data_IF_212989495926
#
_entry.id   IF_212989495926
#
_cell.length_a   1.000
_cell.length_b   1.000
_cell.length_c   1.000
_cell.angle_alpha   90.00
_cell.angle_beta   90.00
_cell.angle_gamma   90.00
#
_symmetry.space_group_name_H-M   'P 1'
#
loop_
_entity.id
_entity.type
_entity.pdbx_description
1 polymer ?
#
# COMPACT_ATOMS: atom_id res chain seq x y z
N UNK A 1 -13.74 -16.42 3.34
CA UNK A 1 -12.38 -17.73 4.29
C UNK A 1 -12.41 -16.58 5.66
N UNK A 2 -12.12 -15.39 5.74
CA UNK A 2 -11.35 -14.81 6.69
C UNK A 2 -12.16 -13.94 7.78
N UNK A 3 -13.96 -14.03 7.56
CA UNK A 3 -14.67 -13.49 8.00
C UNK A 3 -15.33 -14.53 9.43
N UNK A 4 -14.25 -15.75 9.26
CA UNK A 4 -14.46 -16.94 10.04
C UNK A 4 -13.13 -16.95 11.68
N UNK A 5 -12.45 -16.47 11.16
CA UNK A 5 -10.74 -16.63 12.50
C UNK A 5 -11.35 -15.36 13.36
N UNK A 6 -12.45 -14.18 13.17
CA UNK A 6 -12.34 -13.01 14.34
C UNK A 6 -13.43 -13.14 14.75
N UNK A 7 -14.65 -13.79 15.07
CA UNK A 7 -15.75 -14.84 15.53
C UNK A 7 -14.91 -15.45 16.89
N UNK A 8 -14.23 -16.07 16.72
CA UNK A 8 -13.46 -16.68 18.01
C UNK A 8 -12.77 -15.63 19.53
N UNK A 9 -12.35 -14.42 18.59
CA UNK A 9 -11.63 -13.34 19.45
C UNK A 9 -12.23 -13.20 20.78
N UNK A 10 -13.52 -12.98 20.79
CA UNK A 10 -14.82 -12.40 22.14
C UNK A 10 -15.03 -13.62 22.87
N UNK A 11 -14.75 -14.91 22.59
CA UNK A 11 -15.26 -16.14 23.80
C UNK A 11 -14.03 -15.94 24.44
N UNK A 12 -12.68 -15.93 24.05
CA UNK A 12 -11.67 -16.02 25.33
C UNK A 12 -11.80 -15.15 26.64
N UNK A 13 -12.48 -14.25 26.76
CA UNK A 13 -12.53 -12.99 27.76
C UNK A 13 -14.05 -13.46 28.61
N UNK A 14 -14.26 -14.66 29.12
CA UNK A 14 -15.51 -14.92 29.40
C UNK A 14 -15.51 -14.37 31.01
N UNK A 15 -15.97 -13.99 31.82
CA UNK A 15 -15.97 -13.29 32.63
C UNK A 15 -16.13 -14.29 33.92
N UNK A 16 -15.25 -13.79 35.05
CA UNK A 16 -15.10 -14.65 36.53
C UNK A 16 -16.26 -15.55 36.81
N UNK A 17 -17.11 -16.31 36.07
CA UNK A 17 -18.15 -17.55 36.77
C UNK A 17 -17.58 -18.59 36.15
N UNK A 18 -15.82 -18.88 34.84
CA UNK A 18 -15.70 -20.00 34.56
C UNK A 18 -14.38 -20.26 35.02
N UNK A 19 -14.18 -19.69 35.99
CA UNK A 19 -12.77 -20.32 36.99
C UNK A 19 -12.73 -21.13 37.96
N UNK A 20 -13.87 -21.15 38.09
CA UNK A 20 -14.64 -22.06 39.31
C UNK A 20 -14.73 -23.60 39.08
N UNK A 21 -15.65 -23.58 37.84
CA UNK A 21 -15.60 -25.01 37.25
C UNK A 21 -14.21 -25.55 36.23
N UNK A 22 -13.48 -24.72 35.66
CA UNK A 22 -12.44 -25.25 35.31
C UNK A 22 -11.56 -25.86 35.97
N UNK A 23 -11.36 -25.06 36.84
CA UNK A 23 -10.45 -25.78 38.52
C UNK A 23 -10.25 -27.38 38.50
N UNK A 24 -11.70 -27.65 38.40
CA UNK A 24 -11.90 -29.55 38.72
C UNK A 24 -11.27 -30.13 37.79
N UNK A 25 -11.51 -29.70 36.43
CA UNK A 25 -11.13 -30.24 35.00
C UNK A 25 -9.60 -30.98 34.75
N UNK A 26 -9.25 -29.52 35.19
CA UNK A 26 -7.62 -29.11 35.16
C UNK A 26 -6.83 -30.65 36.57
N UNK A 27 -7.37 -31.19 37.23
CA UNK A 27 -6.85 -32.22 38.03
C UNK A 27 -7.43 -33.52 37.88
N UNK A 28 -8.52 -33.29 36.92
CA UNK A 28 -8.77 -35.22 36.56
C UNK A 28 -7.80 -35.45 34.80
N UNK A 29 -7.32 -34.34 34.19
CA UNK A 29 -6.31 -33.98 33.01
C UNK A 29 -5.16 -34.27 32.64
N UNK A 30 -4.38 -34.17 33.49
CA UNK A 30 -3.01 -34.19 33.86
C UNK A 30 -2.49 -33.07 33.91
N UNK A 31 -3.14 -31.99 33.65
CA UNK A 31 -2.45 -30.69 33.33
C UNK A 31 -1.54 -30.16 34.24
N UNK A 32 -0.44 -29.30 34.16
CA UNK A 32 0.17 -28.97 35.09
C UNK A 32 -0.34 -28.36 36.38
N UNK A 33 0.22 -28.98 37.84
CA UNK A 33 -0.41 -28.90 38.98
C UNK A 33 0.07 -27.38 39.86
N UNK A 34 -0.99 -26.48 39.23
CA UNK A 34 -0.71 -25.38 39.65
C UNK A 34 -0.76 -24.91 41.65
N UNK A 35 0.45 -24.99 42.11
CA UNK A 35 0.13 -24.98 43.61
C UNK A 35 -0.10 -23.50 44.40
N UNK A 36 -0.32 -22.31 43.81
CA UNK A 36 -0.45 -21.33 44.09
C UNK A 36 -2.28 -21.62 43.82
N UNK A 37 -2.72 -21.84 43.25
CA UNK A 37 -3.72 -22.33 42.30
C UNK A 37 -4.72 -23.52 43.62
N UNK A 38 -4.04 -24.24 44.09
CA UNK A 38 -4.08 -25.14 44.96
C UNK A 38 -4.33 -24.87 46.66
N UNK A 39 -3.35 -24.04 46.72
CA UNK A 39 -3.47 -23.00 47.96
C UNK A 39 -4.53 -21.89 47.89
N UNK A 40 -4.62 -21.28 46.77
CA UNK A 40 -6.39 -19.99 46.89
C UNK A 40 -5.34 -18.67 46.99
N UNK A 41 -4.23 -19.04 46.85
CA UNK A 41 -2.86 -17.89 46.62
C UNK A 41 -3.48 -17.08 44.94
N UNK A 42 -3.71 -15.82 44.69
CA UNK A 42 -3.29 -15.49 43.08
C UNK A 42 -1.50 -14.99 43.50
N UNK A 43 -0.64 -15.42 42.13
CA UNK A 43 0.70 -14.75 42.29
C UNK A 43 0.48 -13.52 41.68
N UNK A 44 1.54 -12.21 41.92
CA UNK A 44 1.64 -11.23 41.29
C UNK A 44 1.43 -11.31 40.07
N UNK A 45 1.33 -10.02 39.65
CA UNK A 45 0.99 -9.49 38.39
C UNK A 45 2.02 -9.64 37.31
N UNK A 46 1.94 -10.58 36.54
CA UNK A 46 2.99 -10.86 35.25
C UNK A 46 2.31 -10.69 33.90
N UNK A 47 3.45 -10.77 33.10
CA UNK A 47 3.10 -11.34 31.54
C UNK A 47 3.94 -12.01 31.21
N UNK A 48 3.62 -13.06 30.24
CA UNK A 48 4.39 -13.59 29.05
C UNK A 48 3.94 -13.57 27.43
N UNK A 49 4.80 -13.90 26.74
CA UNK A 49 4.81 -13.68 25.50
C UNK A 49 5.45 -15.32 25.03
N UNK A 50 4.02 -16.12 24.24
CA UNK A 50 4.50 -17.76 23.70
C UNK A 50 3.86 -17.43 22.15
N UNK A 51 5.11 -18.21 21.50
CA UNK A 51 4.77 -18.59 20.08
C UNK A 51 3.97 -19.63 20.33
N UNK A 52 2.46 -19.29 19.16
CA UNK A 52 1.61 -20.87 19.28
C UNK A 52 1.89 -20.50 17.83
N UNK A 53 1.23 -21.84 17.01
CA UNK A 53 0.44 -22.17 15.39
C UNK A 53 -1.01 -22.39 15.70
N UNK A 54 -1.75 -22.13 14.98
CA UNK A 54 -3.43 -21.69 15.08
C UNK A 54 -3.36 -23.41 13.98
N UNK A 55 -2.79 -24.01 14.00
CA UNK A 55 -3.10 -25.42 13.46
C UNK A 55 -4.10 -26.11 14.75
N UNK A 56 -4.19 -25.79 15.84
CA UNK A 56 -5.12 -26.05 17.06
C UNK A 56 -6.73 -25.40 16.91
N UNK A 57 -6.73 -24.26 15.98
CA UNK A 57 -7.71 -23.79 15.62
C UNK A 57 -7.78 -23.63 14.01
N UNK A 58 -7.15 -24.34 13.06
CA UNK A 58 -7.52 -24.76 12.30
C UNK A 58 -7.00 -24.02 11.18
N UNK A 59 -6.47 -22.70 11.35
CA UNK A 59 -5.81 -21.78 10.20
C UNK A 59 -4.70 -21.95 9.35
N UNK A 60 -3.43 -22.32 10.65
CA UNK A 60 -2.00 -22.75 10.76
C UNK A 60 -1.12 -21.55 10.24
N UNK A 61 -1.44 -20.41 11.41
CA UNK A 61 -1.11 -18.96 11.14
C UNK A 61 0.35 -18.95 12.66
N UNK A 62 1.40 -18.33 12.61
CA UNK A 62 2.06 -18.05 13.47
C UNK A 62 1.81 -17.06 14.06
N UNK A 63 1.58 -16.85 15.01
CA UNK A 63 1.61 -15.86 16.29
C UNK A 63 2.22 -16.26 17.91
N UNK A 64 1.83 -14.79 18.16
CA UNK A 64 2.66 -14.44 19.51
C UNK A 64 1.45 -14.04 20.55
N UNK A 65 1.35 -15.26 20.98
CA UNK A 65 -0.16 -14.84 22.84
C UNK A 65 1.07 -14.23 23.42
N UNK A 66 0.07 -13.23 23.38
CA UNK A 66 0.30 -12.25 25.33
C UNK A 66 -0.74 -12.55 26.38
N UNK A 67 -0.10 -13.24 26.98
CA UNK A 67 -0.60 -13.94 27.86
C UNK A 67 -0.67 -12.92 29.82
N UNK A 68 -1.30 -12.88 30.53
CA UNK A 68 -1.33 -12.27 31.96
C UNK A 68 -1.47 -13.74 32.42
N UNK A 69 -0.96 -13.66 34.09
CA UNK A 69 -1.22 -14.28 35.18
C UNK A 69 -0.86 -13.39 36.25
N UNK A 70 -1.98 -13.68 37.61
CA UNK A 70 -1.84 -12.80 38.73
C UNK A 70 -2.80 -11.63 39.59
N UNK A 71 -2.69 -11.24 40.45
CA UNK A 71 -3.64 -10.06 40.78
C UNK A 71 -3.65 -8.44 39.59
N UNK A 72 -4.33 -8.03 39.23
CA UNK A 72 -4.37 -6.85 38.72
C UNK A 72 -4.24 -6.02 39.33
N UNK A 73 -3.07 -4.29 39.49
CA UNK A 73 -2.89 -3.52 39.96
C UNK A 73 -3.55 -2.24 40.16
N UNK A 74 -5.06 -2.77 40.50
CA UNK A 74 -6.08 -2.03 40.46
C UNK A 74 -6.79 -1.61 41.75
N UNK A 75 -6.77 -0.09 41.95
CA UNK A 75 -7.13 0.09 43.07
C UNK A 75 -8.47 0.91 43.30
N UNK A 76 -9.21 1.13 42.28
CA UNK A 76 -11.14 1.15 41.81
C UNK A 76 -11.41 0.24 40.90
N UNK A 77 -12.59 -0.08 40.86
CA UNK A 77 -13.32 -0.86 39.91
C UNK A 77 -13.37 -0.15 38.82
N UNK A 78 -13.11 -0.59 37.74
CA UNK A 78 -12.52 0.24 36.38
C UNK A 78 -14.06 -0.48 35.35
N UNK A 79 -13.65 0.09 34.44
CA UNK A 79 -14.20 -1.03 33.05
C UNK A 79 -13.19 -1.43 32.15
N UNK A 80 -12.05 -1.88 32.59
CA UNK A 80 -10.68 -2.44 31.98
C UNK A 80 -10.71 -3.01 30.66
N UNK A 81 -9.76 -2.38 30.11
CA UNK A 81 -9.32 -2.84 28.55
C UNK A 81 -7.70 -2.93 28.39
N UNK A 82 -7.15 -4.37 28.11
CA UNK A 82 -5.66 -4.33 27.95
C UNK A 82 -5.84 -4.03 26.16
N UNK A 83 -4.74 -3.15 26.09
CA UNK A 83 -4.52 -2.42 25.03
C UNK A 83 -2.93 -3.21 24.80
N UNK A 84 -2.46 -3.82 23.62
CA UNK A 84 -1.06 -4.12 23.20
C UNK A 84 -0.96 -3.49 22.31
N UNK A 85 0.26 -2.77 21.75
CA UNK A 85 0.94 -1.61 20.88
C UNK A 85 2.37 -2.38 20.59
N UNK A 86 2.37 -2.39 19.37
CA UNK A 86 4.49 -2.87 19.03
C UNK A 86 4.56 -1.42 18.28
N UNK A 87 6.24 -1.28 18.95
CA UNK A 87 7.17 -0.50 18.74
C UNK A 87 8.67 -1.24 17.93
N UNK A 88 8.92 -0.97 16.83
CA UNK A 88 10.31 -1.18 16.38
C UNK A 88 11.45 -0.22 17.19
N UNK A 89 12.25 -0.94 17.89
CA UNK A 89 13.14 -0.76 18.50
C UNK A 89 15.04 -1.06 18.06
N UNK A 90 14.92 -1.79 16.86
CA UNK A 90 16.20 -2.48 16.16
C UNK A 90 17.08 -1.26 16.32
N UNK A 91 16.87 -0.11 15.23
CA UNK A 91 17.76 0.75 15.29
C UNK A 91 18.34 1.98 16.33
N UNK A 92 17.55 2.05 16.83
CA UNK A 92 17.37 2.25 18.06
C UNK A 92 16.26 2.41 18.86
N UNK A 93 16.72 1.86 20.72
CA UNK A 93 15.58 1.25 21.81
C UNK A 93 15.16 2.80 22.47
N UNK A 94 16.35 3.51 22.40
CA UNK A 94 15.67 5.24 22.79
C UNK A 94 14.41 5.67 22.04
N UNK A 95 14.63 5.45 21.06
CA UNK A 95 13.29 6.25 19.42
C UNK A 95 12.96 5.34 19.24
N UNK A 96 11.60 4.83 19.82
CA UNK A 96 11.08 3.26 19.46
C UNK A 96 10.21 4.01 17.85
N UNK A 97 10.40 2.88 16.99
CA UNK A 97 9.67 3.43 15.80
C UNK A 97 7.96 3.07 15.61
N UNK A 98 7.05 3.41 15.62
CA UNK A 98 5.51 3.00 15.08
C UNK A 98 5.68 1.71 14.73
N UNK A 99 4.94 0.82 14.76
CA UNK A 99 4.97 -0.17 13.73
C UNK A 99 3.53 -0.34 13.33
N UNK A 100 3.14 -0.70 12.13
CA UNK A 100 1.61 -0.35 11.44
C UNK A 100 1.41 -2.01 10.99
N UNK A 101 -0.50 -1.99 11.43
CA UNK A 101 -1.13 -3.06 10.59
C UNK A 101 -1.16 -3.09 9.15
N UNK A 102 -1.28 -4.12 8.36
CA UNK A 102 -1.86 -3.97 7.32
C UNK A 102 -3.36 -4.47 7.32
N UNK A 103 -3.86 -4.76 8.20
CA UNK A 103 -5.16 -5.03 8.42
C UNK A 103 -6.11 -4.02 9.55
N UNK A 104 -7.41 -3.41 9.48
CA UNK A 104 -8.11 -2.75 9.89
C UNK A 104 -8.33 -3.02 11.62
N UNK A 105 -8.62 -4.25 11.82
CA UNK A 105 -8.74 -5.08 13.01
C UNK A 105 -7.83 -4.89 13.99
N UNK A 106 -6.14 -4.29 13.83
CA UNK A 106 -5.26 -4.35 14.43
C UNK A 106 -5.21 -2.74 14.36
N UNK A 107 -5.86 -1.71 13.88
CA UNK A 107 -5.28 -0.50 13.74
C UNK A 107 -6.09 0.36 15.20
N UNK A 108 -5.27 1.46 15.48
CA UNK A 108 -5.96 2.60 16.10
C UNK A 108 -7.21 2.83 15.29
N UNK A 109 -7.99 3.34 15.76
CA UNK A 109 -9.20 4.17 15.15
C UNK A 109 -8.91 4.96 14.21
N UNK A 110 -7.91 5.89 14.81
CA UNK A 110 -7.45 7.09 13.42
C UNK A 110 -5.95 7.14 12.81
N UNK A 111 -5.43 6.12 13.16
CA UNK A 111 -4.49 5.71 12.38
C UNK A 111 -4.04 4.18 11.87
N UNK A 112 -3.37 3.99 11.01
CA UNK A 112 -2.74 2.43 10.73
C UNK A 112 -1.65 1.84 11.62
N UNK A 113 -1.48 2.02 12.31
CA UNK A 113 -0.73 1.84 13.82
C UNK A 113 -0.80 0.94 15.11
N UNK A 114 -0.24 -0.25 14.38
CA UNK A 114 -0.79 -1.56 15.55
C UNK A 114 -1.27 -1.45 16.82
N UNK A 115 -2.48 -2.02 16.82
CA UNK A 115 -3.38 -2.10 18.43
C UNK A 115 -4.14 -3.08 18.24
N UNK A 116 -4.06 -3.42 19.50
CA UNK A 116 -5.01 -4.39 19.77
C UNK A 116 -5.63 -4.43 21.09
N UNK A 117 -6.94 -4.17 21.05
CA UNK A 117 -7.67 -3.81 22.36
C UNK A 117 -8.56 -4.96 22.99
N UNK A 118 -8.33 -5.40 23.91
CA UNK A 118 -9.00 -6.71 24.53
C UNK A 118 -9.58 -5.90 25.74
N UNK A 119 -11.22 -5.87 25.58
CA UNK A 119 -11.81 -5.42 27.12
C UNK A 119 -12.29 -6.71 27.93
N UNK A 120 -12.11 -5.52 28.93
CA UNK A 120 -12.08 -7.14 30.08
C UNK A 120 -13.71 -7.07 30.82
N UNK A 121 -14.47 -5.86 30.61
CA UNK A 121 -15.49 -5.39 31.40
C UNK A 121 -15.21 -5.47 32.83
N UNK A 122 -16.07 -5.10 33.75
CA UNK A 122 -15.63 -4.37 35.11
C UNK A 122 -14.80 -5.42 35.78
N UNK A 123 -13.90 -4.20 36.73
CA UNK A 123 -12.65 -5.20 37.29
C UNK A 123 -12.66 -4.73 38.50
N UNK A 124 -12.89 -5.47 39.33
CA UNK A 124 -12.55 -5.14 41.11
C UNK A 124 -11.65 -4.90 41.89
N UNK A 125 -11.09 -3.94 42.53
CA UNK A 125 -9.62 -4.23 42.94
C UNK A 125 -9.83 -5.88 44.05
N UNK A 126 -8.71 -5.97 43.39
CA UNK A 126 -7.59 -7.68 44.01
C UNK A 126 -8.34 -8.80 43.31
N UNK A 127 -9.12 -8.38 41.99
CA UNK A 127 -9.37 -9.21 40.80
C UNK A 127 -8.04 -9.86 40.24
N UNK A 128 -8.31 -10.93 40.00
CA UNK A 128 -6.95 -11.66 39.46
C UNK A 128 -7.28 -12.72 38.67
N UNK A 129 -5.91 -13.41 38.10
CA UNK A 129 -6.04 -14.52 37.00
C UNK A 129 -5.25 -15.17 37.60
N UNK A 130 -5.73 -16.60 38.20
CA UNK A 130 -5.30 -18.01 38.93
C UNK A 130 -4.22 -19.05 37.28
N UNK A 131 -4.72 -18.36 36.43
CA UNK A 131 -4.00 -19.08 35.61
C UNK A 131 -3.54 -18.19 34.14
N UNK A 132 -2.49 -18.28 33.49
CA UNK A 132 -2.16 -17.46 32.18
C UNK A 132 -3.54 -17.30 31.13
N UNK A 133 -4.25 -16.40 31.02
CA UNK A 133 -5.22 -15.64 30.04
C UNK A 133 -4.57 -15.42 29.04
N UNK A 134 -4.91 -15.26 27.78
CA UNK A 134 -4.43 -14.50 26.67
C UNK A 134 -5.35 -13.13 26.59
N UNK A 135 -4.65 -12.28 26.73
CA UNK A 135 -5.37 -10.80 26.51
C UNK A 135 -4.65 -9.84 25.07
N UNK A 136 -4.22 -10.67 23.92
CA UNK A 136 -3.64 -9.46 23.01
C UNK A 136 -3.10 -10.88 22.00
N UNK A 137 -2.87 -10.82 20.84
CA UNK A 137 -2.56 -11.53 19.98
C UNK A 137 -1.37 -10.41 19.08
N UNK A 138 -0.04 -10.99 18.18
CA UNK A 138 0.48 -10.74 17.55
C UNK A 138 0.96 -11.63 16.27
N UNK A 139 -0.11 -11.20 15.32
CA UNK A 139 0.34 -12.08 14.05
C UNK A 139 1.57 -11.31 13.01
N UNK A 140 2.56 -11.97 12.69
CA UNK A 140 3.77 -11.49 11.78
C UNK A 140 3.42 -10.73 10.57
N UNK A 141 2.26 -11.81 10.51
CA UNK A 141 1.88 -11.76 8.58
C UNK A 141 0.93 -10.02 8.67
N UNK A 142 0.42 -9.99 9.96
CA UNK A 142 0.01 -8.45 9.69
C UNK A 142 0.63 -7.34 10.19
N UNK A 143 1.48 -7.16 10.36
CA UNK A 143 2.42 -6.56 10.65
C UNK A 143 3.78 -6.21 9.73
N UNK A 144 3.58 -4.34 9.79
CA UNK A 144 4.30 -3.64 8.50
C UNK A 144 5.29 -3.19 9.54
N UNK A 145 6.41 -3.58 9.55
CA UNK A 145 7.75 -2.69 10.19
C UNK A 145 8.83 -1.46 9.63
N UNK A 146 9.14 -0.50 10.12
CA UNK A 146 9.63 0.68 8.92
C UNK A 146 10.97 -0.06 7.80
N UNK A 147 11.49 -0.94 7.99
CA UNK A 147 12.43 -1.40 7.20
C UNK A 147 12.08 -2.91 7.24
N UNK A 148 12.38 -4.13 5.90
CA UNK A 148 12.69 -4.75 6.27
C UNK A 148 13.60 -5.60 6.95
N UNK A 149 14.07 -7.21 6.97
CA UNK A 149 14.61 -7.96 7.44
C UNK A 149 14.58 -8.51 9.09
N UNK A 150 15.37 -8.76 9.80
CA UNK A 150 15.00 -9.14 11.43
C UNK A 150 15.23 -7.72 11.85
N UNK A 151 13.61 -7.57 12.59
CA UNK A 151 13.17 -6.40 13.66
C UNK A 151 13.15 -7.37 14.59
N UNK A 152 13.56 -6.67 15.97
CA UNK A 152 13.35 -6.26 17.07
C UNK A 152 12.27 -5.25 17.76
N UNK A 153 10.81 -5.66 17.94
CA UNK A 153 9.67 -4.87 18.59
C UNK A 153 9.78 -5.26 20.04
N UNK A 154 9.15 -3.96 20.40
CA UNK A 154 8.67 -3.93 21.89
C UNK A 154 7.15 -4.47 21.43
N UNK A 155 6.39 -5.85 22.22
CA UNK A 155 5.30 -5.45 22.66
C UNK A 155 4.99 -5.01 23.97
N UNK A 156 4.20 -3.55 23.91
CA UNK A 156 3.86 -3.27 25.00
C UNK A 156 2.17 -2.99 25.21
N UNK A 157 2.33 -4.08 26.32
CA UNK A 157 0.86 -4.57 26.62
C UNK A 157 0.38 -3.61 28.41
N UNK A 158 -1.20 -2.64 28.13
CA UNK A 158 -1.47 -1.87 29.27
C UNK A 158 -2.25 -1.87 29.64
N UNK A 159 -3.17 -2.25 30.92
CA UNK A 159 -4.08 -2.16 31.16
C UNK A 159 -4.56 -0.13 31.45
N UNK A 160 -5.39 -0.12 31.24
CA UNK A 160 -6.22 1.16 31.17
C UNK A 160 -8.00 0.79 31.45
N UNK A 161 -8.37 1.86 31.51
CA UNK A 161 -10.08 1.72 31.05
C UNK A 161 -10.52 2.55 30.17
N UNK A 162 -11.88 2.15 29.77
CA UNK A 162 -12.55 2.95 28.01
C UNK A 162 -13.03 4.18 28.49
N UNK A 163 -12.41 4.83 29.22
CA UNK A 163 -12.14 6.01 29.06
C UNK A 163 -10.41 6.29 28.92
N UNK A 164 -9.16 6.06 29.34
CA UNK A 164 -8.22 5.88 29.22
C UNK A 164 -7.86 6.09 27.56
N UNK A 165 -8.50 4.47 26.86
CA UNK A 165 -8.29 4.19 25.75
C UNK A 165 -8.82 5.42 24.12
N UNK A 166 -9.25 6.67 24.82
CA UNK A 166 -9.68 7.62 24.33
C UNK A 166 -8.20 8.44 23.80
N UNK A 167 -7.17 8.56 24.57
CA UNK A 167 -6.33 9.08 24.35
C UNK A 167 -4.97 7.87 23.67
N UNK A 168 -5.43 6.94 23.54
CA UNK A 168 -4.48 6.28 22.28
C UNK A 168 -4.05 7.03 21.05
N UNK A 169 -2.82 6.91 20.92
CA UNK A 169 -2.48 7.69 19.37
C UNK A 169 -0.96 7.22 19.69
N UNK A 170 -1.06 6.90 18.39
CA UNK A 170 -0.11 5.96 17.34
C UNK A 170 0.71 4.59 18.44
N UNK A 171 -0.19 4.03 19.00
CA UNK A 171 0.11 3.24 19.58
C UNK A 171 0.52 3.64 21.17
N UNK A 172 0.84 4.99 21.26
CA UNK A 172 1.42 5.40 22.52
C UNK A 172 0.06 5.68 23.39
N UNK A 173 0.13 5.55 24.64
CA UNK A 173 -0.63 6.06 25.79
C UNK A 173 -0.28 6.90 27.25
N UNK A 174 -0.48 7.80 27.71
CA UNK A 174 -0.31 8.01 28.73
C UNK A 174 0.12 7.51 29.89
N UNK A 175 1.14 7.42 30.64
CA UNK A 175 1.07 6.31 31.52
C UNK A 175 0.77 6.88 32.70
N UNK A 176 0.19 7.83 33.07
CA UNK A 176 -0.64 8.34 34.31
C UNK A 176 -2.11 7.76 33.92
N UNK A 177 -2.64 7.22 32.66
CA UNK A 177 -4.05 6.56 32.57
C UNK A 177 -3.97 4.69 32.09
N UNK A 178 -2.88 4.32 32.92
CA UNK A 178 -2.37 3.09 32.43
C UNK A 178 -2.21 2.66 34.58
N UNK A 179 -3.01 1.43 34.29
CA UNK A 179 -3.25 0.50 35.59
C UNK A 179 -1.71 -0.26 35.84
N UNK A 180 -1.58 -0.96 34.76
CA UNK A 180 0.26 -1.81 34.31
C UNK A 180 0.38 -1.30 33.04
N UNK A 181 1.66 -1.35 32.78
CA UNK A 181 2.86 -1.53 31.94
C UNK A 181 3.71 -2.55 31.72
N UNK A 182 3.76 -3.69 30.96
CA UNK A 182 4.85 -4.24 30.56
C UNK A 182 4.95 -4.38 29.01
N UNK A 183 6.24 -4.35 29.00
CA UNK A 183 7.59 -4.47 27.88
C UNK A 183 7.84 -5.41 27.74
N UNK A 184 7.37 -6.71 26.65
CA UNK A 184 8.40 -7.78 26.31
C UNK A 184 8.37 -7.65 24.62
N UNK A 185 9.60 -8.32 24.57
CA UNK A 185 10.50 -8.21 23.13
C UNK A 185 9.98 -9.72 22.68
N UNK A 186 9.75 -9.37 20.90
CA UNK A 186 10.19 -10.21 19.87
C UNK A 186 11.09 -10.13 18.79
N UNK A 187 11.00 -10.86 18.14
CA UNK A 187 12.26 -10.62 16.96
C UNK A 187 11.01 -10.98 15.85
N UNK A 188 10.97 -10.77 14.44
CA UNK A 188 10.19 -10.66 13.33
C UNK A 188 10.99 -10.98 12.35
N UNK A 189 10.76 -11.56 11.20
CA UNK A 189 11.78 -11.50 9.99
C UNK A 189 10.72 -10.41 8.70
N UNK A 190 10.90 -9.34 8.53
CA UNK A 190 9.98 -8.38 8.01
C UNK A 190 10.39 -8.98 6.66
N UNK A 191 10.07 -9.96 5.34
CA UNK A 191 10.35 -10.36 4.27
C UNK A 191 10.10 -8.96 3.41
N UNK A 192 9.02 -8.93 3.30
CA UNK A 192 8.60 -7.17 2.27
C UNK A 192 9.35 -6.09 3.08
N UNK A 193 9.22 -4.91 1.68
CA UNK A 193 9.90 -3.78 1.99
C UNK A 193 9.02 -2.98 3.21
N UNK A 194 9.65 -2.66 4.11
CA UNK A 194 9.31 -1.76 5.60
C UNK A 194 8.66 -0.40 4.92
N UNK A 195 7.26 0.23 5.51
CA UNK A 195 6.54 1.44 5.50
C UNK A 195 7.48 2.49 4.79
N UNK A 196 8.64 2.70 5.56
CA UNK A 196 9.56 4.18 5.17
C UNK A 196 10.34 3.69 3.88
N UNK A 197 10.92 2.24 3.53
CA UNK A 197 11.37 2.10 2.48
C UNK A 197 10.46 2.52 0.91
N UNK A 198 8.85 1.37 1.24
CA UNK A 198 8.03 1.47 0.24
C UNK A 198 7.38 3.42 0.10
N UNK A 199 7.67 3.84 1.07
CA UNK A 199 7.60 5.57 1.00
C UNK A 199 8.63 6.31 0.01
N UNK A 200 9.83 5.63 -0.01
CA UNK A 200 10.74 6.45 -0.69
C UNK A 200 11.07 5.77 -2.06
N UNK A 201 10.55 4.59 -1.64
CA UNK A 201 10.50 4.25 -3.20
C UNK A 201 9.05 4.72 -4.09
N UNK A 202 8.20 4.80 -3.58
CA UNK A 202 6.97 5.66 -4.19
C UNK A 202 7.33 6.82 -4.57
N UNK A 203 7.70 7.96 -3.38
CA UNK A 203 8.11 9.03 -4.11
C UNK A 203 9.97 9.30 -4.77
N UNK A 204 10.45 8.20 -5.41
CA UNK A 204 11.50 8.38 -6.35
C UNK A 204 10.56 7.89 -7.76
N UNK A 205 9.12 6.80 -7.32
CA UNK A 205 8.83 7.10 -8.71
C UNK A 205 8.15 7.88 -9.22
N UNK A 206 7.71 8.58 -8.42
CA UNK A 206 6.98 10.41 -8.40
C UNK A 206 8.10 11.03 -9.12
N UNK A 207 9.27 10.74 -8.77
CA UNK A 207 10.02 11.80 -9.78
C UNK A 207 10.57 11.62 -10.56
N UNK A 208 10.65 9.77 -10.69
CA UNK A 208 11.10 9.44 -12.21
C UNK A 208 9.87 9.52 -13.19
N UNK A 209 8.42 9.38 -12.52
CA UNK A 209 7.37 9.81 -13.69
C UNK A 209 7.35 11.60 -14.08
N UNK A 210 7.84 12.07 -13.13
CA UNK A 210 8.11 13.68 -13.98
C UNK A 210 9.05 13.92 -14.38
N UNK A 211 10.34 13.16 -14.67
CA UNK A 211 11.22 13.25 -15.90
C UNK A 211 10.93 12.62 -17.22
N UNK A 212 9.91 11.09 -16.98
CA UNK A 212 9.74 10.75 -17.85
C UNK A 212 8.72 11.53 -18.57
N UNK A 213 7.75 12.13 -18.07
CA UNK A 213 6.72 13.18 -18.82
C UNK A 213 7.66 14.62 -19.52
N UNK A 214 8.87 14.72 -18.74
CA UNK A 214 9.40 16.10 -19.07
C UNK A 214 9.87 15.47 -20.66
N UNK A 215 10.76 14.07 -20.24
CA UNK A 215 11.04 13.22 -22.12
C UNK A 215 10.32 13.17 -22.94
N UNK A 216 9.30 13.18 -22.63
CA UNK A 216 7.60 13.16 -23.73
C UNK A 216 7.23 14.69 -24.57
N UNK A 217 7.00 15.61 -23.39
CA UNK A 217 6.91 17.14 -23.73
C UNK A 217 8.00 17.50 -24.45
N UNK A 218 9.41 17.29 -23.88
CA UNK A 218 10.32 17.81 -25.11
C UNK A 218 10.99 17.50 -26.25
N UNK A 219 9.86 15.90 -26.41
CA UNK A 219 10.88 15.04 -27.59
C UNK A 219 10.78 16.03 -29.40
N UNK A 220 10.44 16.77 -29.21
CA UNK A 220 10.42 17.86 -29.94
C UNK A 220 11.53 18.91 -29.81
N UNK A 221 12.12 19.10 -28.57
CA UNK A 221 12.83 19.94 -27.99
C UNK A 221 12.47 21.39 -27.54
N UNK A 222 11.50 21.23 -27.37
CA UNK A 222 10.26 22.51 -26.99
C UNK A 222 9.63 21.82 -25.87
N UNK A 223 8.94 22.66 -24.21
CA UNK A 223 8.43 22.57 -23.58
C UNK A 223 7.36 23.51 -23.88
N UNK A 224 5.85 23.33 -24.06
CA UNK A 224 4.71 23.74 -24.67
C UNK A 224 4.02 24.31 -22.99
N UNK A 225 3.49 25.30 -22.74
CA UNK A 225 2.55 25.97 -21.72
C UNK A 225 1.52 24.77 -21.44
N UNK A 226 0.93 23.63 -22.45
CA UNK A 226 -0.11 23.20 -21.66
C UNK A 226 0.39 21.35 -21.27
N UNK A 227 1.47 20.98 -21.83
CA UNK A 227 2.28 20.26 -21.14
C UNK A 227 2.74 20.18 -19.92
N UNK A 228 3.36 21.70 -19.82
CA UNK A 228 3.52 22.15 -18.30
C UNK A 228 2.68 22.59 -17.50
N UNK A 229 1.29 22.65 -17.72
CA UNK A 229 0.47 22.65 -17.01
C UNK A 229 -0.37 21.20 -16.49
N UNK A 230 -0.28 20.14 -17.53
CA UNK A 230 -0.60 19.06 -17.30
C UNK A 230 0.65 18.52 -16.30
N UNK A 231 1.99 18.11 -16.33
CA UNK A 231 2.69 18.12 -15.04
C UNK A 231 2.77 18.71 -14.15
N UNK A 232 2.45 20.10 -13.74
CA UNK A 232 1.89 20.71 -12.42
C UNK A 232 0.76 20.12 -11.75
N UNK A 233 0.10 20.24 -12.73
CA UNK A 233 -2.03 19.35 -12.20
C UNK A 233 -1.48 17.99 -11.52
N UNK A 234 -0.96 17.07 -12.43
CA UNK A 234 -0.22 15.56 -11.80
C UNK A 234 0.71 16.03 -10.81
N UNK A 235 1.35 16.62 -10.26
CA UNK A 235 2.06 16.96 -9.24
C UNK A 235 1.20 17.34 -7.97
N UNK A 236 0.14 18.43 -8.63
CA UNK A 236 -1.03 19.03 -7.10
C UNK A 236 -1.73 17.51 -7.07
N UNK A 237 -2.40 16.59 -7.95
CA UNK A 237 -2.66 15.65 -7.40
C UNK A 237 -2.26 14.45 -6.72
N UNK A 238 -0.91 14.80 -7.20
CA UNK A 238 0.29 12.70 -6.43
C UNK A 238 0.32 13.12 -4.83
N UNK A 239 -0.15 15.09 -4.99
CA UNK A 239 1.09 15.20 -3.35
C UNK A 239 -0.46 15.43 -2.29
N UNK A 240 -1.87 15.39 -3.13
CA UNK A 240 -2.93 15.10 -2.05
C UNK A 240 -3.00 14.84 -0.85
N UNK A 241 -2.62 13.51 -0.97
CA UNK A 241 -2.92 12.59 0.38
C UNK A 241 -1.95 13.13 1.38
N UNK A 242 -1.07 13.60 0.93
CA UNK A 242 0.42 13.59 2.29
C UNK A 242 -0.05 15.24 3.23
N UNK A 243 0.32 14.97 4.90
CA UNK A 243 -0.05 16.18 5.13
C UNK A 243 0.83 17.58 4.81
N UNK A 244 0.54 18.37 5.22
CA UNK A 244 0.72 19.96 4.25
C UNK A 244 3.03 20.08 4.68
N UNK A 245 3.05 19.68 5.75
CA UNK A 245 4.52 19.88 6.07
C UNK A 245 4.92 18.68 4.66
N UNK A 246 5.13 17.38 4.60
CA UNK A 246 5.34 16.21 3.35
C UNK A 246 5.01 17.30 2.01
N UNK A 247 3.59 17.56 1.58
CA UNK A 247 3.81 18.18 0.64
C UNK A 247 4.22 19.06 0.08
N UNK A 248 4.86 20.04 0.96
CA UNK A 248 5.61 21.15 0.57
C UNK A 248 7.07 20.28 0.46
N UNK A 249 7.64 19.36 0.84
CA UNK A 249 8.79 18.69 0.56
C UNK A 249 8.64 17.80 -0.75
N UNK A 250 7.50 17.50 -0.88
CA UNK A 250 7.56 16.41 -2.12
C UNK A 250 7.59 17.23 -3.17
N UNK A 251 7.01 18.15 -3.12
CA UNK A 251 6.71 19.21 -4.45
C UNK A 251 8.18 20.24 -4.08
N UNK A 252 8.88 20.54 -3.83
CA UNK A 252 9.91 20.71 -3.72
C UNK A 252 10.92 19.97 -4.49
N UNK A 253 10.76 18.76 -3.92
CA UNK A 253 11.66 17.58 -4.88
C UNK A 253 10.71 17.23 -6.10
N UNK A 254 9.84 17.26 -6.31
CA UNK A 254 9.34 17.25 -7.92
C UNK A 254 9.56 18.43 -8.75
N UNK A 255 9.68 19.97 -8.22
CA UNK A 255 10.17 20.64 -8.95
C UNK A 255 11.04 20.93 -9.30
N UNK A 256 12.20 20.30 -8.29
CA UNK A 256 14.32 19.99 -8.81
C UNK A 256 13.69 19.09 -9.76
N UNK A 257 13.17 17.82 -9.92
CA UNK A 257 13.62 17.07 -11.00
C UNK A 257 12.63 17.30 -12.08
N UNK A 258 11.81 18.36 -11.89
CA UNK A 258 11.16 18.76 -13.37
C UNK A 258 12.32 20.21 -14.34
N UNK A 259 12.88 20.52 -13.19
CA UNK A 259 13.83 21.95 -13.76
C UNK A 259 15.30 20.62 -13.94
N UNK A 260 15.88 19.97 -13.34
CA UNK A 260 16.90 18.64 -13.47
C UNK A 260 16.56 18.21 -14.83
N UNK A 261 15.53 17.90 -15.14
CA UNK A 261 15.06 17.11 -16.39
C UNK A 261 15.11 17.63 -17.41
N UNK A 262 14.96 18.82 -17.70
CA UNK A 262 14.42 20.24 -18.20
C UNK A 262 16.13 20.46 -18.92
N UNK A 263 16.93 21.16 -17.70
CA UNK A 263 18.20 20.63 -18.22
C UNK A 263 19.26 19.74 -18.81
N UNK A 264 19.03 18.49 -18.35
CA UNK A 264 19.42 17.21 -18.94
C UNK A 264 19.24 16.89 -19.96
N UNK A 265 17.85 17.20 -20.36
CA UNK A 265 17.38 17.08 -21.98
C UNK A 265 18.00 17.90 -22.55
N UNK A 266 18.16 19.21 -22.42
CA UNK A 266 18.78 20.29 -23.51
C UNK A 266 20.70 19.99 -23.64
N UNK A 267 20.88 19.47 -22.59
CA UNK A 267 22.46 18.92 -22.41
C UNK A 267 22.92 17.85 -22.84
N UNK A 268 21.50 16.73 -23.30
CA UNK A 268 21.79 15.74 -23.89
C UNK A 268 22.43 14.77 -23.11
N UNK A 269 22.09 14.83 -22.25
CA UNK A 269 23.06 14.56 -20.76
C UNK A 269 21.65 13.40 -20.01
N UNK A 270 20.57 13.47 -20.36
CA UNK A 270 19.31 12.67 -19.51
C UNK A 270 19.53 10.70 -20.29
N UNK A 271 19.91 10.05 -19.30
CA UNK A 271 19.62 8.73 -20.08
C UNK A 271 18.44 8.08 -19.51
N UNK A 272 17.33 8.04 -20.58
CA UNK A 272 16.45 7.35 -20.44
C UNK A 272 16.50 5.54 -20.17
N UNK A 273 17.43 5.19 -20.42
CA UNK A 273 16.98 3.84 -20.27
C UNK A 273 17.92 4.04 -18.67
N UNK A 274 18.47 4.51 -17.99
CA UNK A 274 18.88 4.50 -16.55
C UNK A 274 17.67 5.21 -15.74
N UNK A 275 16.21 5.89 -16.46
CA UNK A 275 15.27 6.50 -15.36
C UNK A 275 14.32 4.97 -15.24
N UNK A 276 14.48 4.59 -16.80
CA UNK A 276 13.50 3.36 -17.21
C UNK A 276 13.96 2.01 -16.28
N UNK A 277 15.43 1.77 -15.56
CA UNK A 277 16.09 0.86 -15.24
C UNK A 277 15.92 0.97 -13.37
N UNK A 278 15.99 2.14 -13.34
CA UNK A 278 15.90 2.42 -11.83
C UNK A 278 14.44 2.40 -11.60
N UNK A 279 13.21 3.05 -12.50
CA UNK A 279 11.85 2.64 -12.11
C UNK A 279 11.29 0.95 -12.28
N UNK A 280 12.15 0.55 -12.97
CA UNK A 280 11.89 -1.24 -12.71
C UNK A 280 12.51 -1.93 -11.53
N UNK A 281 13.21 -1.04 -11.18
CA UNK A 281 13.87 -1.84 -9.77
C UNK A 281 12.99 -1.75 -8.55
N UNK A 282 12.14 0.03 -8.63
CA UNK A 282 11.77 0.17 -7.66
C UNK A 282 9.97 0.19 -7.34
N UNK A 283 9.59 0.24 -8.36
CA UNK A 283 8.42 0.68 -9.06
C UNK A 283 7.56 -0.44 -8.99
N UNK A 284 6.51 -0.59 -8.63
CA UNK A 284 5.71 -1.31 -8.42
C UNK A 284 4.36 -1.30 -10.18
N UNK A 285 3.60 -2.18 -10.44
CA UNK A 285 2.69 -1.98 -11.98
C UNK A 285 1.78 -0.66 -11.36
N UNK A 286 1.37 -0.75 -10.77
CA UNK A 286 0.60 0.62 -10.17
C UNK A 286 1.48 1.99 -10.48
N UNK A 287 2.25 1.89 -10.04
CA UNK A 287 3.38 3.80 -9.87
C UNK A 287 3.67 3.21 -11.66
N UNK A 288 4.53 2.93 -12.53
CA UNK A 288 4.09 2.27 -13.64
C UNK A 288 3.29 2.70 -14.72
N UNK A 289 2.35 2.46 -14.39
CA UNK A 289 0.98 3.05 -15.12
C UNK A 289 0.36 4.23 -14.81
N UNK A 290 0.68 4.65 -13.73
CA UNK A 290 0.56 5.79 -13.46
C UNK A 290 1.58 6.44 -14.14
N UNK A 291 2.74 6.36 -14.33
CA UNK A 291 3.99 7.25 -14.90
C UNK A 291 3.29 7.46 -16.63
N UNK A 292 2.57 6.64 -17.19
CA UNK A 292 2.42 6.01 -18.75
C UNK A 292 1.33 7.12 -18.68
N UNK A 293 0.29 6.80 -17.93
CA UNK A 293 -0.64 7.97 -17.87
C UNK A 293 -0.54 9.00 -17.98
N UNK A 294 0.40 9.92 -16.82
CA UNK A 294 0.89 11.05 -16.93
C UNK A 294 1.46 11.34 -18.44
N UNK A 295 2.27 10.41 -18.99
CA UNK A 295 3.19 10.21 -20.89
C UNK A 295 1.88 10.55 -21.61
N UNK A 296 1.62 9.84 -21.53
CA UNK A 296 -0.14 9.96 -22.38
C UNK A 296 -0.84 11.49 -22.09
N UNK A 297 -0.93 11.84 -21.31
CA UNK A 297 -1.28 13.25 -20.57
C UNK A 297 -0.98 14.85 -21.23
N UNK A 298 0.49 14.29 -21.01
CA UNK A 298 1.57 15.04 -21.66
C UNK A 298 1.23 15.43 -22.80
N UNK A 299 1.41 14.04 -23.98
CA UNK A 299 1.15 14.10 -25.57
C UNK A 299 0.04 14.76 -25.76
N UNK A 300 -0.92 14.29 -25.22
CA UNK A 300 -2.35 14.99 -25.28
C UNK A 300 -2.66 16.06 -25.29
N UNK A 301 -2.00 17.08 -24.44
CA UNK A 301 -1.79 17.85 -23.62
C UNK A 301 -2.47 19.61 -24.34
N UNK A 302 -1.98 19.05 -26.07
CA UNK A 302 -2.51 20.10 -26.87
C UNK A 302 -3.64 19.53 -27.76
N UNK A 303 -4.00 18.63 -27.42
CA UNK A 303 -4.81 17.83 -28.67
C UNK A 303 -3.98 17.53 -29.95
N UNK A 304 -3.23 17.56 -30.24
CA UNK A 304 -2.30 17.10 -31.34
C UNK A 304 -1.38 16.18 -30.80
N UNK A 305 -1.59 14.75 -31.47
CA UNK A 305 -0.20 13.42 -31.46
C UNK A 305 0.59 13.67 -32.03
N UNK A 306 1.89 14.59 -31.53
CA UNK A 306 3.20 14.36 -32.37
C UNK A 306 3.74 13.11 -32.17
N UNK A 307 4.25 12.80 -33.67
CA UNK A 307 5.04 11.55 -33.97
C UNK A 307 6.08 11.13 -33.34
N UNK A 308 6.81 12.34 -33.04
CA UNK A 308 8.01 12.21 -32.19
C UNK A 308 7.57 11.87 -30.64
N UNK A 309 6.80 12.40 -29.96
CA UNK A 309 5.98 12.11 -28.78
C UNK A 309 5.55 10.87 -28.64
N UNK A 310 5.06 10.44 -29.79
CA UNK A 310 4.39 8.60 -30.09
C UNK A 310 5.25 7.74 -29.68
N UNK A 311 6.66 7.71 -30.66
CA UNK A 311 7.50 6.88 -30.96
C UNK A 311 8.60 6.86 -29.42
N UNK A 312 8.40 8.25 -28.30
CA UNK A 312 9.03 8.45 -26.74
C UNK A 312 8.12 7.05 -26.63
N UNK A 313 6.51 7.38 -26.05
CA UNK A 313 5.85 6.92 -25.49
C UNK A 313 6.06 5.03 -25.54
N UNK A 314 5.89 4.56 -27.18
CA UNK A 314 5.98 3.21 -27.25
C UNK A 314 7.52 2.81 -26.51
N UNK A 315 8.33 3.25 -26.64
CA UNK A 315 9.81 2.82 -26.16
C UNK A 315 9.65 2.68 -24.92
N UNK A 316 9.57 3.91 -24.01
CA UNK A 316 8.69 4.02 -22.47
C UNK A 316 8.24 2.65 -21.72
N UNK A 317 7.01 2.55 -22.99
CA UNK A 317 5.94 1.57 -22.40
C UNK A 317 6.81 -0.01 -22.20
N UNK A 318 7.15 -0.07 -23.80
CA UNK A 318 7.78 -1.67 -23.59
C UNK A 318 8.84 -1.68 -23.20
N UNK A 319 9.89 -0.67 -22.41
CA UNK A 319 10.81 -0.56 -21.37
C UNK A 319 10.39 -0.99 -20.01
N UNK A 320 9.28 -0.31 -19.68
CA UNK A 320 8.76 -0.56 -18.59
C UNK A 320 8.15 -2.10 -17.84
N UNK A 321 8.25 -3.04 -19.01
CA UNK A 321 7.45 -4.21 -18.75
C UNK A 321 6.30 -4.13 -18.38
N UNK A 322 5.64 -3.66 -18.80
CA UNK A 322 3.97 -3.60 -18.33
C UNK A 322 3.12 -4.67 -19.56
N UNK A 323 2.23 -4.94 -19.10
CA UNK A 323 0.92 -5.71 -20.04
C UNK A 323 0.67 -4.94 -21.44
N UNK A 324 1.32 -5.62 -22.39
CA UNK A 324 0.54 -4.93 -23.70
C UNK A 324 -0.85 -4.59 -23.92
N UNK A 325 -1.32 -5.22 -23.59
CA UNK A 325 -3.01 -5.55 -23.42
C UNK A 325 -3.26 -3.94 -22.68
N UNK A 326 -3.04 -4.10 -21.46
CA UNK A 326 -3.19 -2.73 -20.87
C UNK A 326 -2.99 -1.73 -21.09
N UNK A 327 -1.26 -1.61 -21.47
CA UNK A 327 -1.19 -0.37 -22.14
C UNK A 327 -1.67 -0.17 -23.11
N UNK A 328 -2.60 -1.14 -24.24
CA UNK A 328 -3.15 -0.32 -25.68
C UNK A 328 -4.18 0.34 -24.85
N UNK A 329 -5.15 -0.38 -23.60
CA UNK A 329 -6.06 -0.10 -23.58
C UNK A 329 -5.85 1.63 -22.93
N UNK A 330 -4.78 1.81 -22.19
CA UNK A 330 -4.92 3.16 -21.97
C UNK A 330 -4.39 4.13 -22.77
N UNK A 331 -3.36 3.50 -24.12
CA UNK A 331 -3.39 4.73 -24.97
C UNK A 331 -4.72 4.98 -25.84
N UNK A 332 -5.22 3.56 -25.98
CA UNK A 332 -6.97 4.04 -26.83
C UNK A 332 -7.59 5.39 -25.91
N UNK A 333 -7.64 5.11 -24.56
CA UNK A 333 -8.59 5.85 -23.52
C UNK A 333 -8.29 7.30 -23.55
N UNK A 334 -6.90 7.43 -23.94
CA UNK A 334 -6.18 8.82 -23.75
C UNK A 334 -6.24 9.61 -25.39
N UNK A 335 -6.29 8.56 -26.15
CA UNK A 335 -6.15 8.84 -27.74
C UNK A 335 -7.71 9.41 -28.21
N UNK A 336 -8.90 8.40 -27.30
CA UNK A 336 -10.35 9.39 -27.61
C UNK A 336 -10.85 10.50 -27.26
N UNK A 337 -9.73 11.58 -26.67
CA UNK A 337 -9.71 12.89 -26.63
C UNK A 337 -8.97 13.64 -27.66
N UNK A 338 -8.16 13.14 -27.87
CA UNK A 338 -7.72 13.78 -29.21
C UNK A 338 -8.24 13.87 -30.48
N UNK A 339 -7.86 15.62 -31.07
CA UNK A 339 -8.46 15.36 -32.51
C UNK A 339 -7.88 14.88 -33.82
N UNK A 340 -8.72 14.48 -34.84
CA UNK A 340 -8.25 13.90 -35.65
C UNK A 340 -7.22 14.40 -36.96
N UNK A 341 -6.41 15.60 -36.35
CA UNK A 341 -5.11 16.26 -37.45
C UNK A 341 -4.01 15.80 -37.38
N UNK A 342 -3.95 14.64 -37.50
CA UNK A 342 -3.21 13.72 -37.50
C UNK A 342 -2.61 14.10 -39.01
N UNK A 343 -1.34 14.60 -39.39
CA UNK A 343 -0.76 14.72 -40.60
C UNK A 343 -0.55 12.62 -40.94
N UNK A 344 0.02 12.31 -42.10
CA UNK A 344 0.31 11.48 -42.62
C UNK A 344 1.51 10.31 -42.01
N UNK A 345 2.44 11.00 -41.42
CA UNK A 345 3.26 10.26 -40.62
C UNK A 345 2.80 9.87 -39.17
N UNK A 346 2.12 11.08 -38.60
CA UNK A 346 1.18 10.74 -37.17
C UNK A 346 0.55 9.75 -36.86
N UNK A 347 -0.49 9.10 -38.34
CA UNK A 347 -1.13 8.01 -38.13
C UNK A 347 -0.65 6.91 -38.03
N UNK A 348 0.37 6.60 -38.82
CA UNK A 348 0.83 5.39 -38.80
C UNK A 348 1.61 5.31 -37.18
N UNK A 349 2.53 6.15 -36.65
CA UNK A 349 3.13 6.54 -35.08
C UNK A 349 1.29 6.17 -34.77
N UNK A 350 0.45 6.66 -34.51
CA UNK A 350 -0.89 6.64 -33.82
C UNK A 350 -1.52 5.42 -33.35
N UNK A 351 -0.87 4.29 -34.79
CA UNK A 351 -1.32 3.57 -34.89
C UNK A 351 -0.85 1.82 -35.06
N UNK A 352 0.61 2.63 -34.15
CA UNK A 352 1.29 1.46 -33.51
C UNK A 352 2.40 0.74 -34.87
N UNK A 353 2.11 1.38 -36.10
CA UNK A 353 3.21 0.92 -37.02
C UNK A 353 4.51 1.32 -36.83
N UNK A 354 5.28 0.27 -36.75
CA UNK A 354 6.28 -0.08 -36.70
C UNK A 354 7.12 0.48 -38.20
N UNK A 355 8.04 1.63 -38.25
CA UNK A 355 8.75 1.69 -39.61
C UNK A 355 9.49 0.72 -40.15
N UNK A 356 9.84 0.01 -39.34
CA UNK A 356 10.91 -1.28 -40.23
C UNK A 356 9.89 -2.69 -40.26
N UNK A 357 8.77 -2.25 -40.07
CA UNK A 357 7.56 -3.57 -40.85
C UNK A 357 7.33 -3.48 -42.00
N UNK A 358 7.15 -4.79 -42.65
CA UNK A 358 7.15 -5.06 -44.35
C UNK A 358 5.63 -4.88 -44.17
N UNK A 359 5.20 -4.49 -45.64
CA UNK A 359 3.86 -4.23 -45.82
C UNK A 359 2.88 -5.54 -46.20
N UNK A 360 3.29 -6.96 -45.23
CA UNK A 360 2.34 -7.72 -45.08
C UNK A 360 2.04 -7.60 -43.66
N UNK A 361 3.00 -7.21 -42.78
CA UNK A 361 2.99 -7.23 -41.39
C UNK A 361 2.15 -5.96 -41.18
N UNK A 362 2.56 -4.86 -41.79
CA UNK A 362 1.53 -3.63 -41.56
C UNK A 362 0.25 -3.74 -41.76
N UNK A 363 -0.52 -4.61 -43.13
CA UNK A 363 -1.84 -5.00 -43.27
C UNK A 363 -2.17 -6.09 -42.01
N UNK A 364 -1.43 -6.45 -41.79
CA UNK A 364 -1.85 -8.04 -40.79
C UNK A 364 -2.47 -6.92 -39.38
N UNK A 365 -1.68 -6.28 -39.21
CA UNK A 365 -1.47 -5.27 -38.05
C UNK A 365 -3.06 -4.12 -37.88
N UNK A 366 -2.98 -3.55 -39.39
CA UNK A 366 -4.09 -2.40 -39.88
C UNK A 366 -5.48 -3.21 -39.29
N UNK A 367 -5.41 -4.74 -39.64
CA UNK A 367 -6.58 -5.75 -39.96
C UNK A 367 -7.05 -6.05 -38.02
N UNK A 368 -6.45 -6.10 -37.55
CA UNK A 368 -6.30 -6.59 -35.80
C UNK A 368 -6.73 -5.03 -35.43
N UNK A 369 -6.34 -4.20 -35.81
CA UNK A 369 -6.83 -2.87 -35.16
C UNK A 369 -8.03 -2.54 -35.63
N UNK A 370 -8.59 -2.71 -36.78
CA UNK A 370 -10.00 -2.65 -37.50
C UNK A 370 -10.89 -3.31 -36.48
N UNK A 371 -11.03 -4.32 -36.90
CA UNK A 371 -11.56 -5.53 -35.99
C UNK A 371 -11.94 -5.09 -34.52
N UNK A 372 -10.43 -4.40 -33.96
CA UNK A 372 -10.63 -3.39 -32.82
C UNK A 372 -11.63 -2.94 -32.42
N UNK A 373 -11.78 -2.00 -33.16
CA UNK A 373 -12.34 -0.05 -33.44
C UNK A 373 -13.79 -0.54 -33.46
N UNK A 374 -13.86 -1.52 -34.67
CA UNK A 374 -15.13 -1.86 -35.04
C UNK A 374 -15.90 -2.79 -33.64
N UNK A 375 -15.16 -3.45 -33.19
CA UNK A 375 -15.88 -4.11 -32.02
C UNK A 375 -16.41 -3.30 -30.94
N UNK A 376 -15.22 -2.14 -30.49
CA UNK A 376 -15.97 -0.93 -29.76
C UNK A 376 -17.02 0.06 -30.05
N UNK A 377 -16.94 0.36 -31.77
CA UNK A 377 -18.06 0.85 -32.20
C UNK A 377 -19.55 0.55 -32.05
N UNK A 378 -19.75 -1.05 -31.86
CA UNK A 378 -20.83 -1.54 -31.61
C UNK A 378 -21.17 -1.42 -30.30
N UNK A 379 -20.29 -1.26 -29.10
CA UNK A 379 -20.47 -1.47 -27.75
C UNK A 379 -20.68 -0.24 -27.12
N UNK A 380 -20.31 1.09 -27.92
CA UNK A 380 -20.62 2.67 -27.73
C UNK A 380 -21.96 2.52 -27.81
N UNK A 381 -22.12 3.66 -26.64
CA UNK A 381 -23.59 4.56 -26.68
C UNK A 381 -22.90 5.39 -28.13
N UNK A 382 -24.55 6.85 -28.23
CA UNK A 382 -24.29 7.76 -28.79
C UNK A 382 -23.40 8.97 -27.77
N UNK A 383 -22.58 9.24 -28.92
CA UNK A 383 -21.88 10.22 -28.05
C UNK A 383 -20.30 10.40 -28.68
N UNK A 384 -19.58 11.37 -27.82
CA UNK A 384 -17.85 11.71 -28.42
C UNK A 384 -17.38 10.30 -28.74
N UNK A 385 -17.71 9.35 -27.52
CA UNK A 385 -16.44 8.53 -27.73
C UNK A 385 -17.11 7.24 -29.24
N UNK A 386 -18.33 7.15 -29.58
CA UNK A 386 -19.05 6.71 -30.67
C UNK A 386 -18.12 7.43 -31.68
N UNK A 387 -18.64 8.84 -32.01
CA UNK A 387 -17.99 9.70 -33.12
C UNK A 387 -16.32 9.58 -32.97
N UNK A 388 -15.69 9.10 -32.14
CA UNK A 388 -13.75 9.03 -31.81
C UNK A 388 -13.65 7.60 -32.58
N UNK A 389 -14.11 6.66 -32.29
CA UNK A 389 -14.25 5.03 -32.49
C UNK A 389 -14.34 5.38 -34.05
N UNK A 390 -15.50 5.69 -34.55
CA UNK A 390 -15.70 6.08 -35.56
C UNK A 390 -14.60 6.94 -36.58
N UNK A 391 -13.98 8.09 -36.41
CA UNK A 391 -12.78 8.51 -36.74
C UNK A 391 -11.68 6.94 -36.61
N UNK A 392 -11.27 7.09 -36.14
CA UNK A 392 -10.62 5.90 -35.54
C UNK A 392 -10.11 4.73 -36.65
N UNK A 393 -11.85 4.21 -36.82
CA UNK A 393 -11.93 2.89 -38.28
C UNK A 393 -11.97 3.81 -39.30
N UNK A 394 -11.90 5.26 -39.64
CA UNK A 394 -12.04 6.16 -40.65
C UNK A 394 -10.09 6.40 -41.15
N UNK A 395 -9.84 6.97 -40.19
CA UNK A 395 -8.16 7.22 -40.28
C UNK A 395 -7.73 5.05 -40.59
N UNK A 396 -7.92 4.16 -39.81
CA UNK A 396 -7.30 2.97 -40.06
C UNK A 396 -7.42 2.52 -41.60
N UNK A 397 -8.66 2.43 -42.18
CA UNK A 397 -9.54 2.78 -43.74
C UNK A 397 -8.57 3.47 -44.58
N UNK A 398 -8.23 4.72 -44.55
CA UNK A 398 -7.17 5.54 -44.92
C UNK A 398 -5.85 5.02 -44.94
N UNK A 399 -5.62 4.22 -43.85
CA UNK A 399 -4.39 3.76 -43.95
C UNK A 399 -3.68 2.51 -44.44
N UNK A 400 -5.02 1.71 -44.73
CA UNK A 400 -5.13 0.32 -45.32
C UNK A 400 -5.00 0.10 -46.84
N UNK A 401 -5.37 1.92 -47.35
CA UNK A 401 -5.59 2.28 -48.83
C UNK A 401 -4.46 2.69 -49.16
N UNK A 402 -3.45 3.10 -48.72
CA UNK A 402 -1.82 3.07 -48.64
C UNK A 402 -0.92 1.75 -48.69
N UNK A 403 -1.57 0.89 -48.65
CA UNK A 403 -0.78 -0.47 -48.59
C UNK A 403 -0.96 -1.40 -49.20
N UNK A 404 -2.61 -1.78 -49.73
CA UNK A 404 -3.75 -2.20 -50.48
C UNK A 404 -2.60 -1.90 -52.28
#
# INVERSE_FOLDING_TARGET
GIRIVFVLFFKGVGVGVGVATEGVKSAVTGREFDLDKALGRIPEFSTRIIEKNTEEDGSGLDYYSIEIKGVLPIGRSIDGVFVTSLFDITDDSNDPQVVLSVIDQFQEPSTTAYSNASPTGQLEPGYGFTRWVEVGRVLPLFVQTPYAGIRKLNVVTRLTDVNGMQHLQLGFLPNDLCYSLEINEIEIDQLAKGYIEAAKDKQECMRISIMLGMVVAMSDGTLDDPEGEVLKKWMAKAITPYSDAKRKEIKETLNSAMKEAFARIQEQSLSKSELIDAFNKIGDNASKFEAMELCYDVMAADGVADPEEIKVLHRIGDALDLDVAELEKLRDLKMMGLSSQVEDGGAASLLGIDPDWSNDEIKKHLRSEFSKWNARLNNLQPGPDKEHAQKMLDTIGEMRSKYD
#
